data_IF_688677992392
#
_entry.id   IF_688677992392
#
_cell.length_a   1.000
_cell.length_b   1.000
_cell.length_c   1.000
_cell.angle_alpha   90.00
_cell.angle_beta   90.00
_cell.angle_gamma   90.00
#
_symmetry.space_group_name_H-M   'P 1'
#
loop_
_entity.id
_entity.type
_entity.pdbx_description
1 polymer ?
#
# COMPACT_ATOMS: atom_id res chain seq x y z
N UNK A 1 -12.48 -9.16 -5.00
CA UNK A 1 -13.79 -9.43 -4.02
C UNK A 1 -13.82 -10.84 -4.08
N UNK A 2 -13.91 -10.58 -2.53
CA UNK A 2 -14.26 -12.18 -1.89
C UNK A 2 -15.54 -12.54 -1.94
N UNK A 3 -15.22 -13.91 -2.22
CA UNK A 3 -16.53 -14.56 -2.57
C UNK A 3 -17.18 -14.90 -0.73
N UNK A 4 -18.03 -14.05 -0.19
CA UNK A 4 -18.46 -13.86 0.60
C UNK A 4 -20.00 -14.22 1.08
N UNK A 5 -20.66 -14.72 0.14
CA UNK A 5 -22.32 -15.14 0.15
C UNK A 5 -22.24 -16.06 -0.78
N UNK A 6 -22.15 -17.30 -0.50
CA UNK A 6 -22.77 -18.39 -1.32
C UNK A 6 -22.37 -19.99 -0.52
N UNK A 7 -23.06 -20.93 -1.49
CA UNK A 7 -22.53 -22.31 -0.65
C UNK A 7 -21.48 -22.65 -1.38
N UNK A 8 -20.48 -22.32 -0.40
CA UNK A 8 -19.11 -22.90 -0.81
C UNK A 8 -18.99 -24.28 -1.14
N UNK A 9 -20.25 -25.09 -0.95
CA UNK A 9 -20.08 -26.47 -0.88
C UNK A 9 -20.72 -26.68 -2.92
N UNK A 10 -20.99 -25.99 -3.51
CA UNK A 10 -21.52 -25.73 -4.79
C UNK A 10 -19.97 -25.42 -5.58
N UNK A 11 -19.69 -26.09 -6.90
CA UNK A 11 -18.93 -25.70 -7.50
C UNK A 11 -18.89 -24.37 -8.47
N UNK A 12 -17.94 -23.81 -8.31
CA UNK A 12 -18.11 -22.32 -8.51
C UNK A 12 -17.32 -22.14 -10.30
N UNK A 13 -17.88 -21.04 -10.95
CA UNK A 13 -17.96 -21.16 -12.31
C UNK A 13 -16.38 -20.26 -12.12
N UNK A 14 -15.52 -20.43 -12.56
CA UNK A 14 -13.89 -19.62 -12.80
C UNK A 14 -13.52 -19.34 -14.57
N UNK A 15 -14.06 -17.85 -14.75
CA UNK A 15 -13.70 -17.63 -16.29
C UNK A 15 -12.56 -16.73 -16.71
N UNK A 16 -11.72 -17.77 -17.19
CA UNK A 16 -10.27 -16.71 -17.37
C UNK A 16 -9.95 -16.18 -18.28
N UNK A 17 -9.96 -14.81 -18.74
CA UNK A 17 -8.96 -14.48 -19.94
C UNK A 17 -7.63 -15.22 -20.45
N UNK A 18 -7.62 -15.76 -21.25
CA UNK A 18 -6.02 -16.25 -21.77
C UNK A 18 -5.92 -15.68 -23.64
N UNK A 19 -5.21 -14.81 -23.55
CA UNK A 19 -5.02 -14.08 -25.30
C UNK A 19 -6.29 -13.40 -25.94
N UNK A 20 -7.17 -13.03 -24.92
CA UNK A 20 -8.66 -12.48 -25.44
C UNK A 20 -9.50 -13.77 -25.82
N UNK A 21 -9.44 -14.77 -25.26
CA UNK A 21 -9.83 -15.58 -25.19
C UNK A 21 -10.90 -16.11 -23.67
N UNK A 22 -12.05 -16.31 -23.98
CA UNK A 22 -12.76 -16.31 -22.20
C UNK A 22 -13.01 -18.58 -21.85
N UNK A 23 -12.36 -18.77 -21.66
CA UNK A 23 -12.16 -20.06 -20.94
C UNK A 23 -13.01 -20.04 -19.31
N UNK A 24 -13.61 -20.81 -19.06
CA UNK A 24 -14.70 -21.48 -17.91
C UNK A 24 -14.51 -22.56 -17.41
N UNK A 25 -13.74 -22.38 -16.34
CA UNK A 25 -13.74 -23.40 -15.38
C UNK A 25 -14.48 -24.04 -14.67
N UNK A 26 -15.20 -25.15 -14.33
CA UNK A 26 -15.51 -25.65 -13.25
C UNK A 26 -15.08 -25.95 -11.61
N UNK A 27 -14.96 -25.66 -10.88
CA UNK A 27 -14.16 -25.77 -9.52
C UNK A 27 -14.82 -26.18 -8.19
N UNK A 28 -14.81 -27.23 -7.38
CA UNK A 28 -15.44 -26.97 -6.24
C UNK A 28 -14.44 -27.16 -5.07
N UNK A 29 -14.93 -25.45 -4.65
CA UNK A 29 -13.65 -25.63 -3.36
C UNK A 29 -13.74 -26.74 -2.22
N UNK A 30 -12.11 -27.12 -1.95
CA UNK A 30 -11.99 -28.11 -1.05
C UNK A 30 -12.27 -27.64 0.53
N UNK A 31 -12.45 -28.08 1.57
CA UNK A 31 -12.54 -27.83 2.96
C UNK A 31 -11.31 -28.45 3.31
N UNK A 32 -10.68 -27.07 4.33
CA UNK A 32 -9.46 -27.53 5.09
C UNK A 32 -9.47 -27.16 6.61
N UNK A 33 -9.31 -28.12 7.19
CA UNK A 33 -9.53 -27.76 8.71
C UNK A 33 -8.37 -26.68 9.11
N UNK A 34 -8.67 -25.79 9.76
CA UNK A 34 -7.48 -25.08 10.30
C UNK A 34 -6.82 -25.64 11.42
N UNK A 35 -5.76 -24.86 11.70
CA UNK A 35 -4.70 -25.62 12.65
C UNK A 35 -5.56 -25.37 13.78
N UNK A 36 -6.28 -24.83 14.64
CA UNK A 36 -7.49 -25.03 15.83
C UNK A 36 -8.39 -26.11 15.80
N UNK A 37 -8.62 -26.76 14.49
CA UNK A 37 -8.79 -28.18 14.41
C UNK A 37 -10.46 -28.04 14.42
N UNK A 38 -11.18 -26.90 14.62
CA UNK A 38 -12.45 -26.43 14.34
C UNK A 38 -12.90 -25.17 13.48
N UNK A 39 -12.15 -24.40 12.84
CA UNK A 39 -12.80 -23.92 11.87
C UNK A 39 -11.98 -24.44 10.25
N UNK A 40 -13.38 -25.07 9.98
CA UNK A 40 -13.34 -25.19 8.32
C UNK A 40 -13.09 -24.40 7.60
N UNK A 41 -12.18 -23.54 6.83
CA UNK A 41 -11.76 -23.52 5.38
C UNK A 41 -12.07 -23.31 4.23
N UNK A 42 -13.08 -22.98 3.26
CA UNK A 42 -12.99 -23.79 1.35
C UNK A 42 -11.84 -22.82 0.74
N UNK A 43 -10.93 -23.53 0.05
CA UNK A 43 -10.26 -23.21 -0.91
C UNK A 43 -9.87 -23.79 -2.01
N UNK A 44 -9.76 -23.04 -2.97
CA UNK A 44 -9.42 -23.21 -4.22
C UNK A 44 -7.96 -23.46 -4.75
N UNK A 45 -7.44 -24.67 -5.13
CA UNK A 45 -6.50 -24.25 -5.21
C UNK A 45 -5.69 -24.11 -6.82
N UNK A 46 -5.46 -22.69 -6.47
CA UNK A 46 -4.97 -21.77 -7.92
C UNK A 46 -3.40 -21.97 -7.51
N UNK A 47 -2.74 -22.72 -8.00
CA UNK A 47 -1.25 -22.39 -8.41
C UNK A 47 -0.75 -21.46 -9.40
N UNK A 48 -0.25 -20.22 -8.62
CA UNK A 48 0.37 -19.43 -9.38
C UNK A 48 1.77 -20.14 -9.97
N UNK A 49 1.85 -19.93 -11.50
CA UNK A 49 3.51 -20.20 -11.63
C UNK A 49 4.31 -19.35 -11.41
N UNK A 50 5.60 -19.15 -10.86
CA UNK A 50 6.31 -18.04 -11.29
C UNK A 50 7.21 -18.02 -12.66
N UNK A 51 7.18 -17.05 -13.31
CA UNK A 51 7.64 -16.64 -14.66
C UNK A 51 9.28 -16.23 -14.61
N UNK A 52 9.98 -16.70 -14.95
CA UNK A 52 12.13 -16.46 -14.98
C UNK A 52 11.78 -15.08 -16.31
N UNK A 53 12.14 -14.38 -15.75
CA UNK A 53 12.68 -13.42 -17.05
C UNK A 53 13.95 -12.99 -16.96
N UNK A 54 14.60 -12.92 -18.69
CA UNK A 54 15.82 -12.56 -18.72
C UNK A 54 16.08 -11.11 -18.05
N UNK A 55 17.15 -10.94 -17.80
CA UNK A 55 17.55 -9.40 -17.42
C UNK A 55 17.17 -8.32 -17.97
N UNK A 56 17.13 -8.11 -19.08
CA UNK A 56 16.38 -7.04 -19.84
C UNK A 56 14.77 -6.87 -19.45
N UNK A 57 14.25 -8.15 -20.06
CA UNK A 57 12.94 -8.39 -19.53
C UNK A 57 12.37 -8.17 -18.04
N UNK A 58 13.70 -8.51 -17.11
CA UNK A 58 13.13 -8.12 -15.73
C UNK A 58 13.12 -6.25 -15.18
N UNK A 59 14.36 -5.57 -16.23
CA UNK A 59 14.43 -4.38 -15.94
C UNK A 59 12.53 -3.51 -16.48
N UNK A 60 12.71 -4.30 -17.49
CA UNK A 60 11.23 -3.69 -18.40
C UNK A 60 9.98 -3.80 -17.11
N UNK A 61 10.12 -5.00 -16.44
CA UNK A 61 8.94 -5.43 -15.69
C UNK A 61 8.45 -4.89 -15.00
N UNK A 62 9.51 -4.45 -14.25
CA UNK A 62 10.29 -4.10 -12.86
C UNK A 62 9.82 -2.48 -13.25
N UNK A 63 10.01 -2.00 -14.11
CA UNK A 63 9.90 -0.41 -14.79
C UNK A 63 8.12 -0.26 -14.55
N UNK A 64 7.23 -1.04 -15.24
CA UNK A 64 6.02 -1.46 -15.82
C UNK A 64 5.56 -1.65 -13.84
N UNK A 65 6.22 -2.78 -13.52
CA UNK A 65 5.74 -2.54 -11.93
C UNK A 65 5.88 -1.29 -10.77
N UNK A 66 6.43 -0.37 -11.47
CA UNK A 66 6.53 0.46 -10.54
C UNK A 66 5.59 1.73 -10.95
N UNK A 67 5.65 1.38 -12.40
CA UNK A 67 4.80 2.67 -12.84
C UNK A 67 3.04 2.48 -12.34
N UNK A 68 2.35 1.21 -12.12
CA UNK A 68 1.37 0.57 -11.76
C UNK A 68 1.67 0.70 -10.50
N UNK A 69 2.31 0.42 -9.64
CA UNK A 69 1.69 0.49 -8.32
C UNK A 69 2.15 1.94 -7.73
N UNK A 70 2.84 2.88 -8.38
CA UNK A 70 2.67 4.40 -8.46
C UNK A 70 0.93 4.58 -8.81
N UNK A 71 0.60 4.40 -9.56
CA UNK A 71 -0.82 4.64 -10.09
C UNK A 71 -1.75 3.97 -8.87
N UNK A 72 -1.38 3.35 -8.32
CA UNK A 72 -2.66 2.02 -7.66
C UNK A 72 -2.36 3.17 -5.76
N UNK A 73 -1.23 3.51 -5.64
CA UNK A 73 -1.03 4.15 -4.65
C UNK A 73 -1.57 5.77 -4.61
N UNK A 74 -1.31 6.27 -6.02
CA UNK A 74 -1.80 7.88 -6.11
C UNK A 74 -3.42 8.05 -6.13
N UNK A 75 -4.05 6.52 -6.50
CA UNK A 75 -5.31 6.64 -6.51
C UNK A 75 -6.14 6.24 -4.89
N UNK A 76 -5.38 5.33 -4.28
CA UNK A 76 -5.83 5.24 -3.01
C UNK A 76 -5.40 6.45 -2.09
N UNK A 77 -4.52 7.26 -2.26
CA UNK A 77 -4.55 8.65 -1.53
C UNK A 77 -5.52 9.42 -2.08
N UNK A 78 -5.51 9.56 -3.20
CA UNK A 78 -7.43 10.59 -3.72
C UNK A 78 -8.32 10.11 -2.99
N UNK A 79 -8.68 8.18 -2.80
CA UNK A 79 -9.36 7.82 -1.93
C UNK A 79 -10.04 8.52 -0.79
N UNK A 80 -8.59 8.23 -0.20
CA UNK A 80 -8.42 8.47 1.21
C UNK A 80 -8.55 10.36 1.65
N UNK A 81 -8.43 10.86 0.53
CA UNK A 81 -8.40 12.81 0.52
C UNK A 81 -9.93 12.95 0.53
N UNK A 82 -10.18 12.20 -0.65
CA UNK A 82 -11.71 13.03 -1.42
C UNK A 82 -13.05 12.14 -0.64
N UNK A 83 -12.50 11.14 -0.31
CA UNK A 83 -13.07 9.94 0.29
C UNK A 83 -13.23 9.90 1.45
N UNK A 84 -12.42 9.96 1.79
CA UNK A 84 -12.27 9.19 3.68
C UNK A 84 -12.23 7.56 3.23
N UNK A 85 -11.73 6.89 2.45
CA UNK A 85 -11.97 5.44 2.30
C UNK A 85 -10.29 4.80 2.38
N UNK A 86 -10.09 4.08 3.53
CA UNK A 86 -8.81 4.01 4.16
C UNK A 86 -8.52 3.95 5.23
N UNK A 87 -9.03 5.05 5.74
CA UNK A 87 -8.58 6.10 6.98
C UNK A 87 -8.27 4.38 8.57
N UNK A 88 -9.08 3.35 7.64
CA UNK A 88 -9.43 2.64 9.07
C UNK A 88 -7.91 1.48 9.06
N UNK A 89 -7.80 1.29 7.71
CA UNK A 89 -6.80 0.45 6.93
C UNK A 89 -5.36 1.31 7.62
N UNK A 90 -5.28 2.26 7.79
CA UNK A 90 -3.99 3.35 7.76
C UNK A 90 -3.35 3.02 9.18
N UNK A 91 -1.93 2.06 8.95
CA UNK A 91 -1.13 1.38 9.82
C UNK A 91 -0.36 2.87 10.37
N UNK A 92 0.08 3.54 11.58
CA UNK A 92 0.95 4.24 11.78
C UNK A 92 1.94 3.48 11.98
N UNK A 93 3.12 3.90 12.82
CA UNK A 93 4.73 3.40 13.10
C UNK A 93 4.63 2.17 13.63
N UNK A 94 4.32 1.99 14.43
CA UNK A 94 4.10 0.19 15.24
C UNK A 94 3.04 -0.69 14.74
N UNK A 95 2.31 -0.18 13.87
CA UNK A 95 1.72 -1.06 12.73
C UNK A 95 2.63 -1.25 11.56
N UNK A 96 3.58 -0.42 11.23
CA UNK A 96 4.94 -0.80 10.14
C UNK A 96 5.93 -1.62 10.27
N UNK A 97 6.16 -1.73 11.78
CA UNK A 97 6.81 -2.22 12.61
C UNK A 97 6.51 -3.84 12.65
N UNK A 98 5.07 -4.14 12.63
CA UNK A 98 4.56 -5.63 12.94
C UNK A 98 4.30 -6.14 11.99
N UNK A 99 4.33 -5.55 10.33
CA UNK A 99 4.38 -6.07 9.58
C UNK A 99 5.48 -5.88 8.76
N UNK A 100 7.00 -5.35 9.03
CA UNK A 100 8.01 -5.51 8.56
C UNK A 100 8.31 -6.63 9.64
N UNK A 101 8.02 -7.06 10.93
CA UNK A 101 8.62 -8.12 11.73
C UNK A 101 8.14 -9.60 11.17
N UNK A 102 6.99 -9.21 10.36
CA UNK A 102 5.91 -10.65 10.29
C UNK A 102 6.31 -11.00 8.64
N UNK A 103 6.69 -9.85 8.04
CA UNK A 103 7.02 -9.93 6.17
C UNK A 103 9.07 -10.77 6.30
N UNK A 104 9.33 -10.35 7.24
CA UNK A 104 11.09 -10.54 7.40
C UNK A 104 10.70 -12.22 8.09
N UNK A 105 9.65 -12.77 8.44
CA UNK A 105 10.09 -14.56 8.79
C UNK A 105 9.24 -15.25 7.44
N UNK A 106 8.83 -14.29 6.51
CA UNK A 106 8.37 -15.32 5.56
C UNK A 106 9.11 -15.30 4.18
N UNK A 107 10.49 -14.59 4.68
CA UNK A 107 11.95 -14.69 3.69
C UNK A 107 12.30 -13.25 3.19
N UNK A 108 13.71 -13.36 2.68
CA UNK A 108 13.96 -12.05 2.39
C UNK A 108 13.45 -11.63 0.77
N UNK A 109 12.97 -12.38 -0.26
CA UNK A 109 12.23 -11.57 -1.17
C UNK A 109 10.95 -10.85 -0.46
N UNK A 110 9.98 -11.29 0.22
CA UNK A 110 8.84 -10.54 0.87
C UNK A 110 9.70 -9.12 1.89
N UNK A 111 10.78 -9.37 2.48
CA UNK A 111 11.90 -8.11 2.78
C UNK A 111 12.31 -7.09 1.57
N UNK A 112 13.04 -7.74 0.15
CA UNK A 112 12.99 -6.69 -0.75
C UNK A 112 11.76 -6.42 -1.25
N UNK A 113 10.68 -6.66 -0.98
CA UNK A 113 9.13 -6.29 -1.82
C UNK A 113 8.95 -4.66 -1.19
N UNK A 114 8.73 -5.38 0.56
CA UNK A 114 8.37 -4.00 1.59
C UNK A 114 9.30 -3.00 1.11
N UNK A 115 10.47 -3.42 0.88
CA UNK A 115 11.42 -2.28 1.34
C UNK A 115 11.30 -1.08 -0.51
N UNK A 116 11.45 -1.91 -1.14
CA UNK A 116 10.44 -1.48 -2.55
C UNK A 116 9.16 -0.87 -2.26
N UNK A 117 7.98 -1.36 -1.84
CA UNK A 117 6.70 -0.30 -1.25
C UNK A 117 7.17 0.56 -0.37
N UNK A 118 7.67 0.59 0.42
CA UNK A 118 7.86 1.72 1.64
C UNK A 118 8.91 3.19 0.77
N UNK A 119 10.23 2.16 0.08
CA UNK A 119 10.75 3.54 -0.56
C UNK A 119 9.78 4.26 -1.90
N UNK A 120 8.81 3.42 -2.46
CA UNK A 120 8.05 4.19 -3.49
C UNK A 120 7.25 5.22 -2.93
N UNK A 121 6.20 4.53 -1.72
CA UNK A 121 5.59 5.60 -0.63
C UNK A 121 6.32 6.66 -0.26
N UNK A 122 7.63 6.28 0.10
CA UNK A 122 8.30 7.86 0.68
C UNK A 122 8.13 8.20 -0.41
N UNK A 123 8.93 8.03 -1.62
CA UNK A 123 8.79 9.17 -2.77
C UNK A 123 8.01 9.99 -3.07
N UNK A 124 6.67 9.22 -2.98
CA UNK A 124 5.38 9.98 -3.67
C UNK A 124 5.41 11.01 -2.71
N UNK A 125 4.78 10.47 -1.34
CA UNK A 125 4.32 11.15 -0.08
C UNK A 125 5.66 12.67 -0.05
N UNK A 126 7.05 12.39 -0.01
CA UNK A 126 7.74 13.51 -0.58
C UNK A 126 7.43 14.46 -1.82
N UNK A 127 6.87 14.14 -2.74
CA UNK A 127 6.29 14.62 -3.76
C UNK A 127 4.95 15.70 -3.52
N UNK A 128 4.35 15.19 -2.78
CA UNK A 128 3.06 15.90 -2.47
C UNK A 128 3.20 17.71 -1.98
N UNK A 129 2.70 18.56 -2.50
CA UNK A 129 2.69 19.78 -2.00
C UNK A 129 2.51 19.81 -0.84
N UNK A 130 3.05 19.43 0.41
CA UNK A 130 2.68 19.87 1.59
C UNK A 130 4.55 20.79 2.52
N UNK A 131 3.69 21.74 3.06
CA UNK A 131 4.72 22.06 3.93
C UNK A 131 5.47 21.11 4.53
N UNK A 132 6.82 21.44 4.63
CA UNK A 132 8.07 20.46 5.28
C UNK A 132 7.79 18.97 4.70
N UNK A 133 7.36 18.99 3.39
CA UNK A 133 8.24 18.06 2.49
C UNK A 133 9.05 18.57 1.09
N UNK A 134 9.48 17.74 0.29
CA UNK A 134 10.35 18.16 -0.85
C UNK A 134 9.32 18.76 -1.82
N UNK A 135 8.40 18.22 -1.97
CA UNK A 135 7.28 18.47 -3.02
C UNK A 135 6.70 20.17 -2.35
N UNK A 136 6.33 20.54 -0.92
CA UNK A 136 6.39 21.92 -0.79
C UNK A 136 7.43 23.10 -0.94
N UNK A 137 8.80 22.67 -1.15
CA UNK A 137 9.98 23.29 -1.53
C UNK A 137 9.90 23.39 -2.84
N UNK A 138 9.81 22.25 -3.88
CA UNK A 138 9.26 22.60 -5.20
C UNK A 138 8.17 23.25 -5.45
N UNK A 139 7.26 23.52 -4.92
CA UNK A 139 6.03 24.65 -4.90
C UNK A 139 6.68 25.93 -4.77
N UNK A 140 7.32 26.05 -4.08
CA UNK A 140 8.15 27.27 -3.70
C UNK A 140 8.61 27.61 -4.65
N UNK A 141 9.49 27.03 -5.27
CA UNK A 141 10.49 27.30 -6.69
C UNK A 141 9.43 27.41 -8.14
N UNK A 142 8.60 27.16 -8.42
CA UNK A 142 7.79 26.46 -8.89
C UNK A 142 6.62 27.96 -9.15
N UNK A 143 6.58 28.68 -7.93
CA UNK A 143 5.81 30.32 -7.58
C UNK A 143 6.56 31.11 -7.50
N UNK A 144 8.04 30.86 -7.67
CA UNK A 144 8.99 32.31 -7.86
C UNK A 144 9.29 32.12 -9.18
N UNK A 145 9.32 30.85 -9.90
CA UNK A 145 9.41 30.87 -10.98
C UNK A 145 8.40 31.75 -12.23
N UNK A 146 6.74 31.37 -11.64
CA UNK A 146 6.31 32.48 -12.57
C UNK A 146 5.73 33.34 -11.98
N UNK A 147 6.06 33.93 -10.46
CA UNK A 147 6.06 35.77 -10.37
C UNK A 147 7.41 36.55 -10.87
N UNK A 148 8.41 35.79 -11.13
CA UNK A 148 9.86 36.36 -12.02
C UNK A 148 10.50 37.07 -10.32
N UNK A 149 10.30 36.84 -9.49
CA UNK A 149 10.82 37.28 -7.63
C UNK A 149 10.98 36.31 -7.11
N UNK A 150 12.10 36.34 -5.69
CA UNK A 150 11.90 35.50 -4.83
C UNK A 150 11.48 35.50 -4.08
N UNK A 151 10.63 34.45 -3.03
CA UNK A 151 10.10 34.15 -2.36
C UNK A 151 11.00 34.60 -0.83
N UNK A 152 10.72 35.60 0.15
CA UNK A 152 11.68 36.25 1.41
C UNK A 152 11.99 34.64 2.10
N UNK A 153 12.68 34.05 2.56
CA UNK A 153 13.61 33.06 3.10
C UNK A 153 12.51 32.69 4.62
N UNK A 154 12.23 33.97 5.23
CA UNK A 154 11.91 33.84 6.14
C UNK A 154 10.40 33.38 6.33
N UNK A 155 9.11 34.11 5.00
CA UNK A 155 8.36 33.22 5.13
C UNK A 155 8.34 31.87 4.52
N UNK A 156 9.17 31.23 3.97
CA UNK A 156 9.29 30.08 3.34
C UNK A 156 9.60 29.04 4.62
N UNK A 157 10.23 29.50 5.48
CA UNK A 157 10.98 28.66 6.57
C UNK A 157 9.75 28.57 7.49
N UNK A 158 8.58 29.76 7.71
CA UNK A 158 8.04 29.98 8.69
C UNK A 158 6.66 28.94 8.05
N UNK A 159 6.18 28.73 6.57
CA UNK A 159 5.07 27.85 6.33
C UNK A 159 6.00 26.39 6.24
N UNK A 160 7.19 25.96 6.49
CA UNK A 160 7.90 24.62 6.68
C UNK A 160 7.85 24.19 7.82
N UNK A 161 7.99 25.10 9.10
CA UNK A 161 7.90 24.79 10.36
C UNK A 161 6.75 24.52 10.85
N UNK A 162 5.76 25.88 10.06
CA UNK A 162 4.48 25.26 10.93
C UNK A 162 3.91 23.57 10.04
N UNK A 163 4.05 23.33 8.81
CA UNK A 163 4.35 22.09 8.53
C UNK A 163 4.86 21.05 9.29
N UNK A 164 6.20 21.37 9.37
CA UNK A 164 6.77 20.01 10.42
C UNK A 164 6.02 20.33 11.70
N UNK A 165 5.32 21.37 12.28
CA UNK A 165 5.03 20.77 13.83
C UNK A 165 3.74 20.18 13.46
N UNK A 166 2.76 20.13 12.33
CA UNK A 166 1.49 19.52 12.06
C UNK A 166 1.99 18.04 12.02
N UNK A 167 3.40 17.49 10.75
CA UNK A 167 3.44 16.50 10.61
C UNK A 167 3.68 16.05 11.39
N UNK A 168 4.58 16.30 12.95
CA UNK A 168 4.91 15.94 13.95
C UNK A 168 3.95 15.79 15.13
N UNK A 169 2.58 16.39 15.15
CA UNK A 169 1.41 16.20 16.16
C UNK A 169 0.82 15.43 15.17
N UNK A 170 0.79 14.85 13.59
CA UNK A 170 0.28 13.75 13.23
C UNK A 170 0.33 12.75 13.55
N UNK A 171 1.85 12.54 13.11
CA UNK A 171 2.79 11.24 14.16
C UNK A 171 2.87 10.51 15.38
N UNK A 172 2.53 11.92 16.27
CA UNK A 172 2.43 11.43 17.88
C UNK A 172 0.90 10.85 17.86
N UNK A 173 -0.13 11.56 16.95
CA UNK A 173 -1.77 11.44 17.24
C UNK A 173 -2.45 9.92 16.74
N UNK A 174 -1.09 9.29 15.36
CA UNK A 174 -1.26 8.08 14.48
C UNK A 174 -0.62 6.92 15.29
N UNK A 175 0.73 7.53 16.31
CA UNK A 175 1.62 6.94 17.03
C UNK A 175 0.68 6.08 18.25
N UNK A 176 -0.31 7.18 19.12
CA UNK A 176 -0.66 7.00 20.27
C UNK A 176 -2.34 5.79 19.87
N UNK A 177 -2.67 6.22 18.46
CA UNK A 177 -3.87 5.27 17.96
C UNK A 177 -3.12 3.90 17.52
N UNK A 178 -1.99 3.86 17.49
CA UNK A 178 -1.47 2.54 16.79
C UNK A 178 -1.51 1.60 18.26
N UNK A 179 -0.58 2.54 19.70
CA UNK A 179 -0.83 1.86 20.99
C UNK A 179 -2.08 1.39 21.66
N UNK A 180 -3.05 2.50 21.49
CA UNK A 180 -4.02 2.20 21.82
C UNK A 180 -4.76 0.31 21.07
N UNK A 181 -4.76 0.30 19.78
CA UNK A 181 -5.16 -0.90 19.06
C UNK A 181 -3.98 -1.78 19.54
N UNK A 182 -3.23 -1.88 19.67
CA UNK A 182 -2.19 -2.90 20.23
C UNK A 182 -3.06 -3.61 21.33
N UNK A 183 -2.49 -2.45 22.54
CA UNK A 183 -3.25 -2.94 23.34
C UNK A 183 -4.80 -3.29 23.59
N UNK A 184 -5.85 -2.95 23.09
CA UNK A 184 -7.05 -3.19 22.94
C UNK A 184 -7.07 -4.40 22.11
N UNK A 185 -6.02 -5.81 21.87
CA UNK A 185 -6.57 -6.93 21.25
C UNK A 185 -6.78 -6.41 19.30
N UNK A 186 -6.70 -5.15 18.84
CA UNK A 186 -7.51 -4.86 17.45
C UNK A 186 -6.10 -5.24 16.82
N UNK A 187 -5.04 -5.63 16.54
CA UNK A 187 -4.14 -5.92 15.76
C UNK A 187 -4.13 -7.22 15.42
N UNK A 188 -5.40 -7.77 14.52
CA UNK A 188 -4.95 -9.03 13.59
C UNK A 188 -4.43 -8.92 12.55
N UNK A 189 -3.12 -9.68 13.08
CA UNK A 189 -2.20 -9.66 12.00
C UNK A 189 -2.19 -10.69 11.15
#
# INVERSE_FOLDING_TARGET
>A
KVIQSGDLTQPIELVVDRNGEKLSYSMTPAPVTGEDGQTTRYQIGIVFSSRTYNFFESIREAGSYMVETTGMMLESLKNLIFKGEGLEDTAGTVGIIAVVAQQAREGMYMVLWLIFIISLNLGIMNLLPIPALDGGRLLFLIVEAIRGKPIPPEKEGTVHTIGMVLLLGLFVVLTFHDIVKLIGGGFKL
#
